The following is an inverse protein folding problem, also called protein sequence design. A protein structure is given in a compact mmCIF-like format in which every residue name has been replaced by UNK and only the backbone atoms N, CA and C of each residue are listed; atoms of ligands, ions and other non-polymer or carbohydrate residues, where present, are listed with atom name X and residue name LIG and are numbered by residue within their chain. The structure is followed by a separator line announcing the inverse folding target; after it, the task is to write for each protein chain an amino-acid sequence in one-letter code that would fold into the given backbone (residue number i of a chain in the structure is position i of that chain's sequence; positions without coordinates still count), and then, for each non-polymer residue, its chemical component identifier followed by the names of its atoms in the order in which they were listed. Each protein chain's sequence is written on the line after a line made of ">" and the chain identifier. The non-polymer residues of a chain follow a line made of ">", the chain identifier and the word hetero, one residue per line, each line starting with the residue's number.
data_IF_118659096600
#
_entry.id   IF_118659096600
#
_cell.length_a   1.000
_cell.length_b   1.000
_cell.length_c   1.000
_cell.angle_alpha   90.00
_cell.angle_beta   90.00
_cell.angle_gamma   90.00
#
_symmetry.space_group_name_H-M   'P 1'
#
loop_
_entity.id
_entity.type
_entity.pdbx_description
1 polymer ?
#
# COMPACT_ATOMS: atom_id res chain seq x y z
N UNK A 1 6.90 -1.03 30.63
CA UNK A 1 6.68 -2.52 31.13
C UNK A 1 5.89 -2.80 30.20
N UNK A 2 5.87 -3.52 29.33
CA UNK A 2 4.87 -4.22 27.78
C UNK A 2 3.78 -5.19 28.50
N UNK A 3 2.63 -4.75 28.79
CA UNK A 3 2.04 -5.70 29.38
C UNK A 3 1.62 -6.66 28.20
N UNK A 4 2.22 -8.08 29.04
CA UNK A 4 2.01 -9.55 28.83
C UNK A 4 0.90 -9.43 28.02
N UNK A 5 0.65 -9.39 26.63
CA UNK A 5 -0.41 -10.26 25.74
C UNK A 5 -0.66 -11.76 25.91
N UNK A 6 -1.35 -12.40 26.29
CA UNK A 6 -0.84 -13.58 26.47
C UNK A 6 -0.24 -14.62 25.43
N UNK A 7 -0.16 -15.65 25.44
CA UNK A 7 0.33 -17.11 24.18
C UNK A 7 -0.80 -16.53 23.35
N UNK A 8 -1.54 -16.14 22.27
CA UNK A 8 -2.34 -16.65 21.43
C UNK A 8 -3.26 -15.34 21.64
N UNK A 9 -3.19 -14.50 22.01
CA UNK A 9 -4.21 -13.40 22.21
C UNK A 9 -3.44 -12.10 20.83
N UNK A 10 -4.75 -12.00 20.30
CA UNK A 10 -4.80 -10.61 19.31
C UNK A 10 -5.39 -9.87 19.65
N UNK A 11 -4.90 -8.71 20.38
CA UNK A 11 -5.72 -7.70 20.21
C UNK A 11 -5.62 -6.75 19.14
N UNK A 12 -6.67 -6.71 17.74
CA UNK A 12 -6.52 -6.03 17.02
C UNK A 12 -7.46 -5.26 17.12
N UNK A 13 -6.72 -3.86 16.59
CA UNK A 13 -7.65 -2.68 16.80
C UNK A 13 -7.89 -2.35 15.38
N UNK A 14 -9.47 -2.25 15.18
CA UNK A 14 -10.07 -2.05 13.56
C UNK A 14 -9.83 -0.36 13.64
N UNK A 15 -9.53 0.30 12.94
CA UNK A 15 -9.41 1.77 12.53
C UNK A 15 -9.72 2.05 11.62
N UNK A 16 -11.28 2.13 11.20
CA UNK A 16 -11.63 2.26 10.58
C UNK A 16 -11.66 4.02 9.21
N UNK A 17 -10.38 4.64 9.33
CA UNK A 17 -9.98 6.01 9.21
C UNK A 17 -9.22 5.78 8.46
N UNK A 18 -9.62 6.43 7.32
CA UNK A 18 -9.29 6.47 5.75
C UNK A 18 -8.45 6.85 5.01
N UNK A 19 -7.23 6.89 5.73
CA UNK A 19 -5.61 7.31 5.76
C UNK A 19 -4.83 6.93 5.12
N UNK A 20 -4.29 5.69 4.53
CA UNK A 20 -3.61 5.25 3.90
C UNK A 20 -1.94 5.48 4.93
N UNK A 21 -1.50 7.33 4.50
CA UNK A 21 -0.29 7.05 5.30
C UNK A 21 -0.28 7.42 6.64
N UNK A 22 -1.47 7.31 7.51
CA UNK A 22 -1.46 7.53 8.81
C UNK A 22 -1.38 6.15 9.66
N UNK A 23 -1.67 4.98 9.00
CA UNK A 23 -1.19 3.60 9.61
C UNK A 23 0.02 3.28 9.78
N UNK A 24 1.03 3.96 8.68
CA UNK A 24 2.43 3.60 8.41
C UNK A 24 3.20 4.61 9.64
N UNK A 25 3.10 6.07 9.33
CA UNK A 25 3.06 6.77 10.63
C UNK A 25 3.18 6.55 12.24
N UNK A 26 2.17 5.33 12.23
CA UNK A 26 1.53 5.30 13.47
C UNK A 26 2.61 3.58 13.96
N UNK A 27 2.89 3.24 13.28
CA UNK A 27 3.83 1.92 13.40
C UNK A 27 5.22 2.56 13.03
N UNK A 28 5.86 3.81 12.32
CA UNK A 28 6.98 4.35 12.75
C UNK A 28 6.79 4.64 14.52
N UNK A 29 6.07 5.68 15.16
CA UNK A 29 6.03 5.99 15.88
C UNK A 29 5.64 4.91 17.32
N UNK A 30 5.67 3.54 17.23
CA UNK A 30 5.59 2.59 17.93
C UNK A 30 3.98 2.46 18.72
N UNK A 31 3.53 3.41 18.38
CA UNK A 31 1.80 3.10 18.97
C UNK A 31 0.80 1.85 18.48
N UNK A 32 1.46 1.06 17.21
CA UNK A 32 1.05 -0.09 16.49
C UNK A 32 2.11 -0.89 16.62
N UNK A 33 1.98 -2.34 16.53
CA UNK A 33 2.81 -3.39 16.66
C UNK A 33 3.10 -3.56 15.54
N UNK A 34 1.65 -4.20 15.23
CA UNK A 34 1.40 -4.87 13.62
C UNK A 34 0.57 -4.48 12.63
N UNK A 35 0.40 -4.25 11.23
CA UNK A 35 -0.79 -4.15 10.51
C UNK A 35 -0.91 -4.77 9.10
N UNK A 36 -2.04 -4.82 9.37
CA UNK A 36 -2.54 -6.19 8.21
C UNK A 36 -3.12 -5.04 6.99
N UNK A 37 -2.29 -5.20 6.45
CA UNK A 37 -2.50 -3.79 4.65
C UNK A 37 -2.40 -4.74 3.29
N UNK A 38 -3.12 -4.38 2.34
CA UNK A 38 -2.76 -4.71 1.07
C UNK A 38 -1.80 -3.68 0.42
N UNK A 39 -0.56 -4.28 0.08
CA UNK A 39 0.48 -3.60 -0.77
C UNK A 39 0.50 -3.70 -2.18
N UNK A 40 1.01 -3.28 -2.75
CA UNK A 40 1.73 -3.14 -3.82
C UNK A 40 3.47 -3.62 -4.36
N UNK A 41 3.63 -4.02 -5.34
CA UNK A 41 5.15 -3.57 -5.14
C UNK A 41 6.25 -2.81 -4.94
N UNK A 42 5.42 -1.75 -5.32
CA UNK A 42 5.88 -0.38 -5.19
C UNK A 42 6.05 0.54 -3.93
N UNK A 43 4.86 0.04 -2.59
CA UNK A 43 4.63 -0.01 -1.71
C UNK A 43 5.43 -0.64 -1.05
N UNK A 44 5.45 -2.45 -1.42
CA UNK A 44 6.69 -2.85 -0.81
C UNK A 44 7.94 -2.83 -0.60
N UNK A 45 8.13 -2.27 -1.87
CA UNK A 45 9.86 -1.60 -1.28
C UNK A 45 9.89 -0.34 -0.68
N UNK A 46 8.76 0.30 -0.83
CA UNK A 46 8.88 1.56 -0.05
C UNK A 46 9.34 1.44 1.43
N UNK A 47 8.04 0.17 2.32
CA UNK A 47 8.37 -0.48 3.54
C UNK A 47 9.55 -1.22 4.18
N UNK A 48 10.02 -2.23 2.84
CA UNK A 48 11.27 -2.93 3.24
C UNK A 48 12.47 -2.54 3.54
N UNK A 49 12.58 -0.89 4.02
CA UNK A 49 13.40 -0.48 4.45
C UNK A 49 13.33 -0.40 6.18
N UNK A 50 11.99 0.08 6.46
CA UNK A 50 11.87 0.23 8.02
C UNK A 50 10.83 -1.02 8.67
N UNK A 51 10.23 -1.91 8.04
CA UNK A 51 9.55 -2.73 8.55
C UNK A 51 9.63 -4.25 7.54
N UNK A 52 9.48 -5.55 8.41
CA UNK A 52 9.22 -6.45 7.94
C UNK A 52 7.77 -7.09 7.38
N UNK A 53 8.02 -7.57 6.19
CA UNK A 53 6.65 -7.71 5.41
C UNK A 53 6.17 -9.02 5.29
N UNK A 54 5.55 -9.84 5.78
CA UNK A 54 4.82 -11.34 5.41
C UNK A 54 3.90 -10.89 4.65
N UNK A 55 4.00 -11.81 3.34
CA UNK A 55 2.35 -12.16 2.44
C UNK A 55 1.55 -13.21 3.04
N UNK A 56 0.52 -12.36 3.51
CA UNK A 56 -0.70 -13.74 4.20
C UNK A 56 -1.04 -14.21 2.99
N UNK A 57 -1.64 -13.27 1.73
CA UNK A 57 -2.15 -13.84 1.06
C UNK A 57 -2.47 -12.56 -0.70
N UNK A 58 -1.98 -13.86 -1.62
CA UNK A 58 -2.10 -12.99 -2.86
C UNK A 58 -3.64 -12.23 -2.94
N UNK A 59 -3.65 -11.01 -3.62
CA UNK A 59 -5.27 -10.54 -3.54
C UNK A 59 -4.80 -10.42 -4.90
N UNK A 60 -6.13 -10.59 -6.77
CA UNK A 60 -6.36 -10.35 -7.79
C UNK A 60 -7.04 -9.13 -7.19
N UNK A 61 -7.18 -8.54 -8.67
CA UNK A 61 -7.96 -7.53 -8.77
C UNK A 61 -8.70 -7.55 -9.87
N UNK A 62 -9.72 -7.77 -9.87
CA UNK A 62 -10.49 -8.16 -10.80
C UNK A 62 -11.69 -7.15 -11.42
N UNK A 63 -11.42 -6.85 -12.98
CA UNK A 63 -12.56 -5.91 -13.47
C UNK A 63 -14.21 -6.09 -13.70
N UNK A 64 -15.22 -5.52 -12.90
CA UNK A 64 -16.60 -5.47 -12.90
C UNK A 64 -17.02 -5.06 -13.97
N UNK A 65 -18.23 -5.52 -14.71
CA UNK A 65 -18.92 -4.60 -15.49
C UNK A 65 -19.97 -5.19 -15.58
N UNK A 66 -21.41 -4.35 -15.56
CA UNK A 66 -22.61 -4.73 -15.51
C UNK A 66 -22.82 -5.25 -17.12
N UNK A 67 -23.09 -6.71 -17.23
CA UNK A 67 -23.69 -7.41 -18.70
C UNK A 67 -24.29 -6.46 -19.44
N UNK A 68 -25.21 -5.58 -19.64
CA UNK A 68 -25.75 -5.01 -20.20
C UNK A 68 -24.88 -3.75 -20.92
N UNK A 69 -23.53 -3.71 -20.68
CA UNK A 69 -22.45 -2.79 -21.26
C UNK A 69 -21.55 -3.73 -21.19
N UNK A 70 -22.11 -4.80 -22.06
CA UNK A 70 -20.37 -5.78 -22.05
C UNK A 70 -19.93 -5.11 -24.11
N UNK A 71 -20.53 -4.64 -24.08
CA UNK A 71 -20.38 -4.10 -25.80
C UNK A 71 -18.97 -2.45 -25.77
N UNK A 72 -19.53 -2.04 -24.02
CA UNK A 72 -18.17 -1.35 -23.97
C UNK A 72 -16.87 -1.68 -23.37
N UNK A 73 -16.79 -3.07 -23.23
CA UNK A 73 -15.54 -4.15 -22.19
C UNK A 73 -14.59 -3.76 -23.80
N UNK A 74 -14.65 -4.00 -25.23
CA UNK A 74 -13.17 -3.81 -25.46
C UNK A 74 -13.07 -2.24 -25.79
N UNK A 75 -13.86 -1.42 -25.92
CA UNK A 75 -13.33 0.07 -25.81
C UNK A 75 -12.57 0.20 -24.04
N UNK A 76 -12.98 0.00 -23.40
CA UNK A 76 -12.43 0.17 -21.93
C UNK A 76 -11.33 -0.71 -21.60
N UNK A 77 -10.77 -1.41 -22.49
CA UNK A 77 -9.94 -2.71 -22.32
C UNK A 77 -8.61 -1.91 -23.21
N UNK A 78 -9.14 -1.50 -24.55
CA UNK A 78 -8.69 -0.31 -25.18
C UNK A 78 -7.97 0.67 -24.79
N UNK A 79 -8.82 1.53 -24.29
CA UNK A 79 -8.11 2.82 -23.25
C UNK A 79 -6.73 2.50 -22.17
N UNK A 80 -7.61 1.36 -21.42
CA UNK A 80 -6.65 0.99 -20.32
C UNK A 80 -5.47 0.39 -21.05
N UNK A 81 -5.32 -0.42 -21.49
CA UNK A 81 -3.76 -0.93 -22.25
C UNK A 81 -3.22 0.42 -23.01
N UNK A 82 -3.88 1.67 -23.84
CA UNK A 82 -2.97 2.90 -24.22
C UNK A 82 -2.98 3.69 -23.02
N UNK A 83 -4.00 3.49 -21.47
CA UNK A 83 -3.05 4.50 -20.37
C UNK A 83 -2.37 3.45 -19.70
N UNK A 84 -1.90 2.70 -19.78
CA UNK A 84 -1.49 1.92 -19.11
C UNK A 84 0.49 2.15 -18.76
N UNK A 85 1.20 1.81 -19.42
CA UNK A 85 2.21 3.00 -20.01
C UNK A 85 2.93 3.81 -19.46
N UNK A 86 1.72 4.80 -19.71
CA UNK A 86 1.90 6.37 -19.01
C UNK A 86 1.62 6.39 -17.44
N UNK A 87 0.83 5.36 -17.00
CA UNK A 87 0.46 5.47 -15.69
C UNK A 87 1.83 4.59 -14.93
N UNK A 88 2.12 3.73 -15.32
CA UNK A 88 3.48 2.67 -14.81
C UNK A 88 4.28 3.39 -14.45
N UNK A 89 4.83 4.79 -15.78
CA UNK A 89 6.07 5.74 -16.03
C UNK A 89 5.83 6.20 -14.84
N UNK A 90 4.41 7.09 -14.41
CA UNK A 90 4.18 8.35 -13.24
C UNK A 90 4.62 7.82 -12.16
N UNK A 91 4.11 6.30 -11.91
CA UNK A 91 4.46 5.45 -10.74
C UNK A 91 5.48 5.20 -10.19
N UNK A 92 6.73 4.83 -11.08
CA UNK A 92 7.68 4.60 -10.77
C UNK A 92 8.80 6.07 -10.46
N UNK A 93 8.49 7.10 -11.49
CA UNK A 93 8.70 8.16 -11.23
C UNK A 93 8.33 8.83 -9.70
N UNK A 94 7.38 8.65 -8.86
CA UNK A 94 6.63 9.49 -7.97
C UNK A 94 7.69 8.63 -6.70
N UNK A 95 7.55 7.54 -6.85
CA UNK A 95 8.66 6.84 -6.13
C UNK A 95 10.24 7.11 -5.65
N UNK A 96 10.62 7.82 -7.30
CA UNK A 96 11.92 8.56 -6.92
C UNK A 96 12.24 9.92 -6.41
N UNK A 97 10.68 10.41 -6.65
CA UNK A 97 10.69 11.80 -5.62
C UNK A 97 10.43 11.79 -4.18
N UNK A 98 9.46 10.82 -3.47
CA UNK A 98 9.54 9.98 -2.22
C UNK A 98 10.79 9.80 -1.95
N UNK A 99 11.73 9.23 -2.30
CA UNK A 99 13.06 8.58 -1.62
C UNK A 99 13.87 9.79 -1.61
N UNK A 100 13.50 11.03 -2.75
CA UNK A 100 14.70 12.05 -2.34
C UNK A 100 14.22 13.16 -0.80
N UNK A 101 12.78 12.81 -0.95
CA UNK A 101 12.21 14.01 0.17
C UNK A 101 12.58 13.17 1.97
N UNK A 102 12.57 11.73 1.60
CA UNK A 102 13.25 11.37 2.70
C UNK A 102 14.75 11.08 2.54
N UNK A 103 15.14 11.32 1.79
CA UNK A 103 16.70 11.66 2.15
C UNK A 103 17.16 13.05 2.49
N UNK A 104 16.49 14.20 1.93
CA UNK A 104 16.95 15.56 2.49
C UNK A 104 16.17 15.67 3.61
N UNK A 105 14.95 14.88 4.41
CA UNK A 105 14.51 14.87 5.91
C UNK A 105 16.25 14.51 6.76
N UNK A 106 16.39 13.14 6.59
CA UNK A 106 17.70 12.43 7.27
C UNK A 106 18.84 13.58 7.13
N UNK A 107 19.26 14.71 6.61
CA UNK A 107 20.35 15.64 6.10
C UNK A 107 20.76 16.78 6.90
N UNK A 108 19.35 16.73 7.97
CA UNK A 108 19.52 17.71 8.86
C UNK A 108 19.39 17.69 10.30
N UNK A 109 19.91 16.44 10.34
CA UNK A 109 20.57 15.91 12.06
C UNK A 109 22.04 15.56 11.97
#
# INVERSE_FOLDING_TARGET
>A
MIGLIGNGEFKSIHVDNELFSSVVSMLKADRYNYAVYVIDEVIKKHFDQDFQIIELKKISINHIIHKKHISLLPQIQEKIRAKLPEFNRKRLAKNNNFQQQSRSAQSNY
#
